data_IF_394889262530
#
_entry.id   IF_394889262530
#
_cell.length_a   1.000
_cell.length_b   1.000
_cell.length_c   1.000
_cell.angle_alpha   90.00
_cell.angle_beta   90.00
_cell.angle_gamma   90.00
#
_symmetry.space_group_name_H-M   'P 1'
#
loop_
_entity.id
_entity.type
_entity.pdbx_description
1 polymer ?
#
# COMPACT_ATOMS: atom_id res chain seq x y z
N UNK A 1 -62.41 -32.77 55.22
CA UNK A 1 -62.37 -31.51 53.79
C UNK A 1 -62.28 -30.45 53.62
N UNK A 2 -60.66 -30.33 53.42
CA UNK A 2 -59.91 -29.91 52.44
C UNK A 2 -60.51 -28.66 51.68
N UNK A 3 -59.25 -27.78 51.42
CA UNK A 3 -57.78 -28.25 50.87
C UNK A 3 -56.70 -27.29 51.41
N UNK A 4 -55.73 -27.82 52.07
CA UNK A 4 -54.06 -27.42 51.86
C UNK A 4 -53.69 -26.88 50.69
N UNK A 5 -53.50 -25.43 51.10
CA UNK A 5 -52.67 -24.67 49.53
C UNK A 5 -51.28 -24.72 49.48
N UNK A 6 -50.86 -25.80 48.83
CA UNK A 6 -49.03 -26.30 48.62
C UNK A 6 -48.69 -25.01 47.67
N UNK A 7 -47.87 -24.39 48.44
CA UNK A 7 -47.19 -22.96 48.20
C UNK A 7 -45.65 -23.47 47.22
N UNK A 8 -46.24 -23.84 46.02
CA UNK A 8 -44.39 -24.23 45.48
C UNK A 8 -43.57 -22.61 45.47
N UNK A 9 -42.38 -22.78 46.02
CA UNK A 9 -41.38 -21.77 45.91
C UNK A 9 -40.86 -22.01 44.30
N UNK A 10 -40.93 -21.21 43.28
CA UNK A 10 -40.04 -21.59 42.45
C UNK A 10 -39.06 -20.26 42.51
N UNK A 11 -38.16 -20.97 42.46
CA UNK A 11 -36.47 -20.61 43.17
C UNK A 11 -36.15 -19.64 41.71
N UNK A 12 -36.73 -18.80 41.06
CA UNK A 12 -35.83 -17.64 40.00
C UNK A 12 -34.86 -17.62 40.12
N UNK A 13 -33.46 -18.27 39.63
CA UNK A 13 -32.26 -18.21 39.60
C UNK A 13 -32.06 -16.97 38.33
N UNK A 14 -32.53 -15.80 39.24
CA UNK A 14 -31.53 -14.79 37.86
C UNK A 14 -30.19 -14.95 37.53
N UNK A 15 -30.28 -15.86 36.58
CA UNK A 15 -28.87 -15.72 35.83
C UNK A 15 -28.34 -13.95 35.97
N UNK A 16 -27.80 -13.03 36.69
CA UNK A 16 -27.19 -12.16 36.58
C UNK A 16 -26.07 -12.26 35.62
N UNK A 17 -26.03 -12.53 34.06
CA UNK A 17 -25.43 -12.57 33.04
C UNK A 17 -23.94 -11.01 33.77
N UNK A 18 -22.62 -11.64 34.54
CA UNK A 18 -21.62 -11.00 34.62
C UNK A 18 -21.79 -10.01 33.05
N UNK A 19 -22.29 -8.98 33.46
CA UNK A 19 -21.38 -8.14 31.92
C UNK A 19 -20.50 -7.60 32.48
N UNK A 20 -19.18 -8.77 31.58
CA UNK A 20 -18.12 -8.27 32.24
C UNK A 20 -17.63 -6.63 32.04
N UNK A 21 -17.39 -5.51 32.42
CA UNK A 21 -17.27 -4.40 32.05
C UNK A 21 -15.88 -4.36 30.86
N UNK A 22 -16.71 -3.99 29.66
CA UNK A 22 -16.11 -3.66 28.06
C UNK A 22 -14.92 -2.67 29.05
N UNK A 23 -13.33 -2.93 29.12
CA UNK A 23 -12.70 -1.76 29.63
C UNK A 23 -12.32 -1.75 28.14
N UNK A 24 -13.08 0.32 28.27
CA UNK A 24 -12.73 0.79 27.07
C UNK A 24 -11.21 0.46 27.12
N UNK A 25 -10.69 0.59 25.90
CA UNK A 25 -9.00 0.35 25.76
C UNK A 25 -8.74 1.62 25.51
N UNK A 26 -8.01 2.52 26.92
CA UNK A 26 -7.28 3.84 26.52
C UNK A 26 -6.01 3.48 26.01
N UNK A 27 -5.33 3.91 25.40
CA UNK A 27 -4.07 4.23 24.41
C UNK A 27 -3.42 6.16 24.74
N UNK A 28 -2.53 5.55 25.50
CA UNK A 28 -1.43 6.77 25.15
C UNK A 28 -0.39 7.19 23.68
N UNK A 29 -0.43 8.53 23.75
CA UNK A 29 0.66 8.83 22.75
C UNK A 29 1.94 8.53 22.71
N UNK A 30 2.38 7.58 21.10
CA UNK A 30 3.73 7.22 21.25
C UNK A 30 4.13 8.18 20.19
N UNK A 31 3.68 9.13 19.05
CA UNK A 31 4.41 9.77 18.32
C UNK A 31 3.39 10.46 17.78
N UNK A 32 3.75 11.75 17.15
CA UNK A 32 3.02 12.54 16.72
C UNK A 32 4.21 13.25 15.19
N UNK A 33 3.86 13.54 14.47
CA UNK A 33 4.29 13.92 12.86
C UNK A 33 3.84 15.40 12.52
N UNK A 34 3.91 16.38 12.78
CA UNK A 34 3.61 18.00 12.88
C UNK A 34 4.34 18.93 12.31
N UNK A 35 4.08 20.04 11.90
CA UNK A 35 5.30 20.93 12.08
C UNK A 35 6.44 20.71 11.02
N UNK A 36 7.19 21.62 11.28
CA UNK A 36 8.69 21.72 10.68
C UNK A 36 9.40 20.02 10.86
N UNK A 37 9.16 19.47 11.66
CA UNK A 37 9.72 18.02 11.69
C UNK A 37 8.94 16.79 10.87
N UNK A 38 7.66 17.45 10.50
CA UNK A 38 6.98 16.38 9.41
C UNK A 38 7.47 15.51 9.06
N UNK A 39 8.55 15.75 8.76
CA UNK A 39 8.81 14.24 7.72
C UNK A 39 10.38 13.54 7.75
N UNK A 40 10.83 14.07 9.38
CA UNK A 40 12.29 13.62 9.93
C UNK A 40 12.04 11.95 9.93
N UNK A 41 10.98 11.05 10.02
CA UNK A 41 10.84 10.02 10.43
C UNK A 41 10.07 9.22 9.43
N UNK A 42 10.36 9.47 7.99
CA UNK A 42 9.60 9.39 6.67
C UNK A 42 10.95 8.25 5.88
N UNK A 43 10.62 7.15 5.25
CA UNK A 43 11.23 6.90 3.94
C UNK A 43 11.02 7.15 2.43
N UNK A 44 11.15 8.03 1.83
CA UNK A 44 11.16 8.06 0.08
C UNK A 44 11.29 7.02 -0.59
N UNK A 45 10.24 6.76 -0.93
CA UNK A 45 10.27 5.19 -1.67
C UNK A 45 10.72 5.68 -3.66
N UNK A 46 11.84 5.80 -3.63
CA UNK A 46 12.07 6.24 -5.13
C UNK A 46 12.05 4.47 -5.74
N UNK A 47 11.89 4.85 -7.06
CA UNK A 47 12.24 3.82 -7.76
C UNK A 47 13.72 3.68 -8.92
N UNK A 48 14.74 4.20 -8.06
CA UNK A 48 16.03 4.38 -8.95
C UNK A 48 17.01 3.57 -8.01
N UNK A 49 16.51 3.30 -6.76
CA UNK A 49 17.05 2.41 -5.62
C UNK A 49 16.78 0.85 -5.63
N UNK A 50 16.00 0.27 -6.58
CA UNK A 50 15.69 -0.58 -6.90
C UNK A 50 15.42 -1.27 -7.95
N UNK A 51 16.49 -1.10 -8.83
CA UNK A 51 16.87 -1.17 -10.15
C UNK A 51 17.35 -2.92 -9.84
N UNK A 52 16.75 -3.86 -10.13
CA UNK A 52 17.52 -5.21 -10.46
C UNK A 52 18.77 -5.14 -11.63
N UNK A 53 20.01 -5.18 -10.87
CA UNK A 53 20.82 -5.22 -11.53
C UNK A 53 20.83 -6.94 -12.82
N UNK A 54 20.31 -6.82 -13.65
CA UNK A 54 20.33 -7.68 -14.52
C UNK A 54 21.80 -7.97 -15.05
N UNK A 55 22.63 -8.97 -14.29
CA UNK A 55 23.91 -9.07 -14.96
C UNK A 55 23.83 -9.79 -16.13
N UNK A 56 23.49 -9.81 -17.32
CA UNK A 56 23.39 -10.23 -18.80
C UNK A 56 25.12 -10.40 -19.05
N UNK A 57 25.47 -11.54 -18.45
CA UNK A 57 26.82 -11.94 -18.89
C UNK A 57 27.50 -11.86 -20.37
N UNK A 58 28.23 -10.73 -20.87
CA UNK A 58 28.76 -9.97 -22.04
C UNK A 58 28.07 -8.25 -22.60
N UNK A 59 27.66 -8.09 -21.39
CA UNK A 59 27.23 -6.45 -22.18
C UNK A 59 27.50 -5.80 -20.69
N UNK A 60 28.23 -4.53 -21.14
CA UNK A 60 28.87 -3.15 -19.77
C UNK A 60 28.53 -2.44 -20.81
N UNK A 61 27.24 -2.11 -20.00
CA UNK A 61 26.72 -0.21 -20.71
C UNK A 61 26.78 0.55 -18.77
N UNK A 62 27.91 1.05 -19.59
CA UNK A 62 27.59 2.35 -18.33
C UNK A 62 27.17 3.52 -18.81
N UNK A 63 25.62 3.96 -18.83
CA UNK A 63 25.09 5.63 -18.47
C UNK A 63 23.56 5.52 -17.49
N UNK A 64 24.29 6.96 -17.00
CA UNK A 64 23.45 7.45 -16.61
C UNK A 64 21.90 7.67 -16.06
N UNK A 65 20.74 6.95 -16.92
CA UNK A 65 19.72 6.84 -17.34
C UNK A 65 19.34 5.30 -18.06
N UNK A 66 18.87 4.52 -17.35
CA UNK A 66 17.86 3.52 -18.20
C UNK A 66 16.55 3.56 -18.48
N UNK A 67 15.82 4.63 -19.49
CA UNK A 67 14.81 4.52 -20.28
C UNK A 67 14.72 3.06 -21.00
N UNK A 68 14.75 1.85 -20.82
CA UNK A 68 14.77 0.78 -21.80
C UNK A 68 13.73 1.34 -22.69
N UNK A 69 14.58 1.85 -23.75
CA UNK A 69 13.98 1.56 -25.35
C UNK A 69 15.27 1.88 -26.16
N UNK A 70 15.87 -0.02 -26.73
CA UNK A 70 16.34 -0.24 -27.82
C UNK A 70 15.73 -1.32 -28.46
N UNK A 71 14.38 -0.37 -29.36
CA UNK A 71 13.47 -1.37 -30.46
C UNK A 71 14.91 -2.01 -31.67
N UNK A 72 15.52 -3.19 -30.93
CA UNK A 72 16.12 -3.94 -32.30
C UNK A 72 15.08 -4.31 -32.99
N UNK A 73 15.19 -4.75 -34.27
CA UNK A 73 14.37 -4.81 -35.24
C UNK A 73 14.68 -6.23 -35.83
N UNK A 74 15.13 -7.31 -34.95
CA UNK A 74 15.25 -9.01 -35.58
C UNK A 74 14.41 -9.29 -34.88
N UNK A 75 13.50 -10.03 -34.97
CA UNK A 75 13.01 -11.56 -35.09
C UNK A 75 13.16 -12.27 -33.62
N UNK A 76 12.17 -12.13 -32.75
CA UNK A 76 11.99 -12.57 -31.23
C UNK A 76 11.99 -12.09 -30.17
N UNK A 77 10.87 -11.01 -29.71
CA UNK A 77 10.81 -10.12 -29.16
C UNK A 77 10.57 -10.37 -27.67
N UNK A 78 11.36 -10.81 -26.81
CA UNK A 78 11.85 -10.83 -25.75
C UNK A 78 10.90 -9.59 -24.71
N UNK A 79 9.68 -9.49 -24.08
CA UNK A 79 8.94 -9.18 -23.40
C UNK A 79 9.27 -8.91 -21.63
N UNK A 80 9.99 -7.94 -21.63
CA UNK A 80 10.28 -7.86 -19.94
C UNK A 80 9.02 -6.86 -19.63
N UNK A 81 7.68 -7.30 -18.99
CA UNK A 81 6.80 -6.83 -18.26
C UNK A 81 7.45 -5.91 -17.23
N UNK A 82 7.29 -4.69 -17.10
CA UNK A 82 8.17 -3.79 -16.31
C UNK A 82 6.43 -3.16 -15.85
N UNK A 83 6.16 -3.52 -14.56
CA UNK A 83 4.84 -2.79 -13.81
C UNK A 83 5.03 -1.23 -13.62
N UNK A 84 4.65 -0.89 -15.00
CA UNK A 84 4.75 0.70 -15.46
C UNK A 84 3.54 1.40 -13.92
N UNK A 85 3.56 2.44 -13.72
CA UNK A 85 2.94 3.06 -12.50
C UNK A 85 3.28 4.23 -13.69
N UNK A 86 2.27 5.21 -13.45
CA UNK A 86 2.16 6.39 -14.27
C UNK A 86 2.74 7.39 -13.83
N UNK A 87 2.87 7.23 -12.66
CA UNK A 87 3.49 8.00 -11.55
C UNK A 87 5.15 7.87 -11.36
N UNK A 88 6.08 9.07 -11.09
CA UNK A 88 7.82 8.50 -10.38
C UNK A 88 7.63 8.76 -9.47
N UNK A 89 8.00 7.85 -8.48
CA UNK A 89 7.95 8.54 -7.01
C UNK A 89 9.96 8.80 -6.92
N UNK A 90 9.74 9.56 -6.09
CA UNK A 90 10.96 10.78 -5.92
C UNK A 90 11.75 10.09 -4.90
N UNK A 91 13.00 10.66 -4.87
CA UNK A 91 13.72 10.21 -3.15
C UNK A 91 13.32 11.67 -2.83
N UNK A 92 13.56 11.78 -0.93
CA UNK A 92 13.46 12.59 -0.43
C UNK A 92 13.91 14.04 -0.75
N UNK A 93 15.37 14.13 -1.18
CA UNK A 93 16.12 15.08 -1.90
C UNK A 93 15.65 15.96 -2.56
N UNK A 94 14.85 14.99 -3.90
CA UNK A 94 14.12 15.37 -5.22
C UNK A 94 13.12 15.94 -4.91
N UNK A 95 12.25 15.59 -4.16
CA UNK A 95 11.01 15.70 -3.25
C UNK A 95 10.78 17.36 -2.56
N UNK A 96 11.70 17.15 -2.08
CA UNK A 96 12.17 18.91 -1.35
C UNK A 96 12.59 20.01 -2.39
N UNK A 97 13.42 19.90 -3.03
CA UNK A 97 14.11 20.08 -4.10
C UNK A 97 12.90 20.49 -5.08
N UNK A 98 12.00 19.65 -5.50
CA UNK A 98 10.82 19.95 -6.46
C UNK A 98 9.86 20.75 -5.59
N UNK A 99 9.77 20.56 -4.62
CA UNK A 99 8.55 21.35 -3.70
C UNK A 99 7.58 20.16 -4.24
N UNK A 100 7.48 18.89 -4.01
CA UNK A 100 6.79 17.52 -4.26
C UNK A 100 6.36 17.42 -2.31
N UNK A 101 6.90 17.60 -1.74
CA UNK A 101 7.10 17.22 -0.64
C UNK A 101 7.30 18.54 0.47
N UNK A 102 6.71 19.28 1.28
CA UNK A 102 7.58 19.88 2.35
C UNK A 102 6.59 20.57 2.91
N UNK A 103 7.03 21.31 4.13
CA UNK A 103 6.05 21.88 5.23
C UNK A 103 5.84 23.13 4.70
N UNK A 104 4.32 23.56 4.75
CA UNK A 104 4.26 25.61 4.37
C UNK A 104 4.26 26.38 5.40
N UNK A 105 5.19 27.16 5.64
CA UNK A 105 5.72 28.11 6.24
C UNK A 105 5.20 28.99 6.90
N UNK A 106 3.66 29.24 6.28
CA UNK A 106 2.49 29.78 6.47
C UNK A 106 1.71 29.06 7.80
N UNK A 107 1.56 27.97 7.43
CA UNK A 107 0.51 27.02 8.24
C UNK A 107 1.01 26.22 9.46
N UNK A 108 2.34 25.68 8.91
CA UNK A 108 3.42 24.50 9.25
C UNK A 108 2.76 23.02 8.80
N UNK A 109 1.70 23.09 7.69
CA UNK A 109 1.02 21.77 7.68
C UNK A 109 1.90 20.85 6.51
N UNK A 110 2.17 19.80 6.69
CA UNK A 110 2.55 19.02 5.59
C UNK A 110 2.18 19.21 4.34
N UNK A 111 2.71 19.43 2.97
CA UNK A 111 2.09 19.03 1.96
C UNK A 111 2.82 18.03 1.31
N UNK A 112 2.03 17.52 0.73
CA UNK A 112 2.64 15.99 -0.19
C UNK A 112 1.91 16.09 -1.90
N UNK A 113 2.53 16.03 -2.77
CA UNK A 113 1.94 16.25 -3.82
C UNK A 113 2.57 15.97 -5.20
N UNK A 114 1.42 16.19 -6.46
CA UNK A 114 1.82 15.20 -7.36
C UNK A 114 2.36 16.76 -8.39
N UNK A 115 3.51 16.41 -9.59
CA UNK A 115 4.02 17.56 -10.34
C UNK A 115 3.07 18.83 -11.08
N UNK A 116 2.69 19.60 -10.67
CA UNK A 116 1.85 20.51 -11.26
C UNK A 116 2.48 21.53 -12.59
N UNK A 117 3.56 21.12 -12.33
CA UNK A 117 4.55 22.22 -13.16
C UNK A 117 5.14 21.72 -14.49
N UNK A 118 5.71 20.29 -14.33
CA UNK A 118 6.48 20.33 -15.30
C UNK A 118 5.72 19.32 -16.63
N UNK A 119 6.37 19.72 -18.08
CA UNK A 119 5.57 19.15 -19.27
C UNK A 119 6.17 17.67 -19.27
N UNK A 120 5.21 16.50 -19.29
CA UNK A 120 5.54 15.04 -19.14
C UNK A 120 5.81 14.74 -20.87
N UNK A 121 6.62 13.67 -21.56
CA UNK A 121 6.60 13.53 -22.70
C UNK A 121 6.46 11.82 -22.94
N UNK A 122 5.74 11.96 -23.94
CA UNK A 122 5.27 10.53 -24.49
C UNK A 122 6.52 9.21 -23.77
N UNK A 123 5.82 7.98 -23.16
CA UNK A 123 6.48 7.18 -22.09
C UNK A 123 7.51 7.88 -21.10
N UNK A 124 7.01 8.89 -20.52
CA UNK A 124 7.42 9.77 -19.39
C UNK A 124 6.21 9.11 -18.14
N UNK A 125 6.65 9.56 -16.99
CA UNK A 125 5.53 9.37 -15.89
C UNK A 125 5.99 10.89 -15.47
N UNK A 126 4.96 11.31 -14.55
CA UNK A 126 4.73 12.25 -13.90
C UNK A 126 4.97 12.03 -12.56
N UNK A 127 6.16 13.01 -11.66
CA UNK A 127 6.79 13.04 -10.90
C UNK A 127 5.72 12.80 -9.53
N UNK A 128 5.49 12.53 -8.92
CA UNK A 128 5.13 12.11 -7.21
C UNK A 128 5.55 12.03 -6.16
N UNK A 129 5.16 11.64 -5.26
CA UNK A 129 5.56 10.93 -4.06
C UNK A 129 4.99 9.76 -3.51
N UNK A 130 6.00 9.28 -2.58
CA UNK A 130 5.37 8.02 -1.98
C UNK A 130 6.44 7.70 -0.99
N UNK A 131 5.61 7.90 0.27
CA UNK A 131 6.50 7.46 1.33
C UNK A 131 6.17 6.98 2.34
N UNK A 132 6.86 6.22 3.69
CA UNK A 132 6.30 5.58 4.84
C UNK A 132 7.02 6.24 5.68
N UNK A 133 6.54 5.69 6.70
CA UNK A 133 7.08 5.91 8.39
C UNK A 133 8.18 4.86 8.58
N UNK A 134 9.43 5.28 9.14
CA UNK A 134 10.73 4.67 9.50
C UNK A 134 10.50 3.80 10.06
N UNK A 135 9.08 3.37 10.89
CA UNK A 135 8.92 2.37 11.91
C UNK A 135 7.45 1.69 12.11
N UNK A 136 7.11 0.64 12.26
CA UNK A 136 5.84 -0.18 12.29
C UNK A 136 5.11 0.31 13.37
N UNK A 137 3.56 -0.26 13.05
CA UNK A 137 3.08 0.24 14.86
C UNK A 137 2.33 -1.60 14.94
N UNK A 138 1.78 -2.31 15.65
CA UNK A 138 1.42 -3.46 16.28
C UNK A 138 0.10 -3.26 16.30
N UNK A 139 -0.74 -4.60 16.46
CA UNK A 139 -1.65 -4.41 16.84
C UNK A 139 -1.63 -4.20 18.37
N UNK A 140 -2.80 -3.17 18.99
CA UNK A 140 -2.80 -2.04 20.26
C UNK A 140 -2.72 -0.98 19.52
N UNK A 141 -1.99 -0.29 18.54
CA UNK A 141 -2.04 0.99 18.11
C UNK A 141 -3.53 1.69 17.56
N UNK A 142 -3.73 2.45 18.07
CA UNK A 142 -4.34 3.60 17.22
C UNK A 142 -3.60 4.66 16.40
N UNK A 143 -3.89 5.16 15.36
CA UNK A 143 -3.49 6.24 14.19
C UNK A 143 -4.85 7.13 14.09
N UNK A 144 -3.76 8.08 14.00
CA UNK A 144 -5.41 9.55 13.76
C UNK A 144 -4.64 10.29 12.26
N UNK A 145 -5.21 10.66 11.60
CA UNK A 145 -4.67 11.66 10.68
C UNK A 145 -5.78 13.15 10.50
N UNK A 146 -4.95 14.23 10.67
CA UNK A 146 -5.77 15.33 10.02
C UNK A 146 -5.69 16.18 9.19
N UNK A 147 -6.64 15.87 8.45
CA UNK A 147 -6.11 16.30 6.84
C UNK A 147 -7.14 17.72 6.28
N UNK A 148 -6.41 18.90 5.43
CA UNK A 148 -7.55 19.82 5.14
C UNK A 148 -7.73 19.76 4.18
N UNK A 149 -6.60 19.00 3.06
CA UNK A 149 -6.72 18.75 1.48
C UNK A 149 -6.57 17.18 1.57
N UNK A 150 -7.22 16.82 0.41
CA UNK A 150 -6.89 15.51 0.24
C UNK A 150 -6.62 15.79 -1.97
N UNK A 151 -5.39 15.02 -2.60
CA UNK A 151 -5.40 14.91 -3.80
C UNK A 151 -6.70 14.55 -3.91
N UNK A 152 -7.21 14.98 -5.74
CA UNK A 152 -8.26 14.72 -6.73
C UNK A 152 -8.41 15.02 -7.94
N UNK A 153 -8.88 14.83 -8.85
CA UNK A 153 -8.46 14.69 -9.97
C UNK A 153 -8.64 14.06 -10.89
N UNK A 154 -8.87 13.92 -12.06
CA UNK A 154 -8.90 12.57 -13.07
C UNK A 154 -7.37 12.34 -13.46
N UNK A 155 -7.58 10.85 -13.58
CA UNK A 155 -6.36 10.04 -13.45
C UNK A 155 -5.52 10.32 -11.70
N UNK A 156 -5.77 11.07 -10.69
CA UNK A 156 -5.32 11.07 -9.14
C UNK A 156 -5.84 10.30 -8.61
N UNK A 157 -5.19 9.23 -8.01
CA UNK A 157 -5.06 8.25 -6.92
C UNK A 157 -4.35 8.20 -5.47
N UNK A 158 -4.82 8.92 -4.90
CA UNK A 158 -4.41 9.19 -3.45
C UNK A 158 -4.78 8.25 -2.42
N UNK A 159 -3.99 7.49 -1.58
CA UNK A 159 -4.13 6.57 -0.21
C UNK A 159 -3.48 7.21 0.70
N UNK A 160 -4.03 7.04 1.94
CA UNK A 160 -3.24 6.96 3.36
C UNK A 160 -3.98 5.92 3.69
N UNK A 161 -2.80 4.70 4.16
CA UNK A 161 -3.03 3.63 4.27
C UNK A 161 -2.01 3.06 5.05
N UNK A 162 -2.46 1.29 5.09
CA UNK A 162 -0.67 0.92 6.17
C UNK A 162 -0.64 -0.52 5.43
N UNK A 163 0.49 -1.25 5.44
CA UNK A 163 1.22 -2.07 5.37
C UNK A 163 2.36 -2.87 5.56
N UNK A 164 2.08 -4.07 6.24
CA UNK A 164 3.55 -4.66 6.52
C UNK A 164 4.52 -4.41 5.67
N UNK A 165 5.94 -4.87 6.60
CA UNK A 165 7.03 -5.05 5.91
C UNK A 165 7.14 -6.64 5.12
N UNK A 166 5.95 -7.28 5.28
CA UNK A 166 5.73 -8.92 4.45
C UNK A 166 4.44 -8.62 3.72
N UNK A 167 4.44 -8.97 2.32
CA UNK A 167 3.38 -9.31 1.13
C UNK A 167 2.37 -9.99 2.33
N UNK A 168 2.56 -10.92 3.05
CA UNK A 168 1.35 -11.74 3.90
C UNK A 168 0.94 -11.05 4.86
N UNK A 169 1.30 -10.30 5.61
CA UNK A 169 1.47 -9.23 6.92
C UNK A 169 0.13 -8.09 7.10
N UNK A 170 -0.57 -8.28 5.79
CA UNK A 170 -2.00 -7.39 5.62
C UNK A 170 -1.41 -6.17 5.64
N UNK A 171 -2.78 -5.40 5.09
CA UNK A 171 -2.97 -3.92 4.48
C UNK A 171 -4.03 -2.99 5.08
N UNK A 172 -4.57 -2.31 5.49
CA UNK A 172 -5.37 -0.98 5.72
C UNK A 172 -5.57 0.04 5.41
N UNK A 173 -6.49 -0.11 4.19
CA UNK A 173 -6.41 0.88 3.95
C UNK A 173 -7.60 2.30 4.57
N UNK A 174 -6.77 3.20 5.13
CA UNK A 174 -7.89 3.88 6.03
C UNK A 174 -8.39 5.28 5.19
N UNK A 175 -8.01 5.67 4.33
CA UNK A 175 -8.21 6.38 2.56
C UNK A 175 -8.27 6.22 1.59
N UNK A 176 -8.80 5.93 0.84
CA UNK A 176 -8.44 6.39 -0.60
C UNK A 176 -9.22 6.10 -1.61
N UNK A 177 -9.26 6.90 -2.52
CA UNK A 177 -9.99 7.69 -3.49
C UNK A 177 -9.52 7.39 -4.73
N UNK A 178 -10.66 7.87 -5.85
CA UNK A 178 -10.45 7.84 -7.09
C UNK A 178 -10.72 8.94 -8.55
N UNK A 179 -10.29 9.60 -9.18
CA UNK A 179 -10.35 10.33 -9.67
C UNK A 179 -11.26 11.57 -9.47
N UNK A 180 -12.37 11.55 -9.75
CA UNK A 180 -13.44 12.45 -9.47
C UNK A 180 -14.42 11.97 -8.54
N UNK A 181 -14.54 10.75 -7.51
CA UNK A 181 -15.42 10.03 -7.12
C UNK A 181 -15.79 11.11 -5.73
N UNK A 182 -16.41 10.72 -5.53
CA UNK A 182 -17.50 12.12 -4.65
C UNK A 182 -17.65 11.22 -2.82
N UNK A 183 -16.84 10.08 -2.83
CA UNK A 183 -16.29 8.94 -1.11
C UNK A 183 -15.12 8.58 -1.66
N UNK A 184 -14.35 8.38 -0.13
CA UNK A 184 -13.73 7.89 -0.39
C UNK A 184 -14.06 6.01 0.17
N UNK A 185 -12.92 5.57 0.21
CA UNK A 185 -13.27 4.09 0.54
C UNK A 185 -12.15 3.84 1.80
N UNK A 186 -12.76 2.93 2.27
CA UNK A 186 -11.84 2.02 3.34
C UNK A 186 -11.88 0.44 3.37
N UNK A 187 -10.88 -0.06 3.54
CA UNK A 187 -10.79 -1.31 3.67
C UNK A 187 -9.47 -2.12 4.06
N UNK A 188 -9.60 -3.46 4.19
CA UNK A 188 -8.60 -4.73 4.25
C UNK A 188 -7.87 -5.11 3.24
N UNK A 189 -6.90 -5.48 2.95
CA UNK A 189 -5.82 -6.80 2.64
C UNK A 189 -5.58 -7.86 2.84
N UNK A 190 -5.79 -9.02 2.88
CA UNK A 190 -4.87 -10.02 3.64
C UNK A 190 -4.82 -11.00 2.77
N UNK A 191 -3.99 -12.29 3.37
CA UNK A 191 -3.83 -13.52 2.66
C UNK A 191 -4.97 -14.25 3.11
N UNK A 192 -5.94 -14.95 2.39
CA UNK A 192 -7.10 -16.05 2.38
C UNK A 192 -7.49 -16.02 3.36
N UNK A 193 -8.59 -16.18 3.91
CA UNK A 193 -9.43 -16.69 5.55
C UNK A 193 -10.22 -15.57 6.29
N UNK A 194 -9.68 -14.31 5.84
CA UNK A 194 -10.18 -13.30 6.30
C UNK A 194 -11.06 -12.88 5.68
N UNK A 195 -12.78 -12.78 6.44
CA UNK A 195 -13.84 -12.10 6.24
C UNK A 195 -14.49 -10.92 6.76
N UNK A 196 -15.28 -9.81 6.98
CA UNK A 196 -15.95 -9.32 7.65
C UNK A 196 -17.21 -9.53 7.89
N UNK A 197 -17.36 -10.18 9.43
CA UNK A 197 -18.38 -10.68 9.90
C UNK A 197 -18.51 -9.99 11.49
N UNK A 198 -20.05 -9.67 11.28
CA UNK A 198 -20.94 -9.33 12.64
C UNK A 198 -20.26 -8.08 12.70
N UNK A 199 -19.97 -6.85 11.66
CA UNK A 199 -19.32 -5.46 11.78
C UNK A 199 -20.22 -5.15 12.26
N UNK A 200 -20.10 -4.12 13.39
CA UNK A 200 -20.64 -2.78 14.06
C UNK A 200 -20.44 -1.61 13.70
N UNK A 201 -20.72 -1.28 12.94
CA UNK A 201 -20.23 0.00 11.72
C UNK A 201 -21.95 0.97 11.56
N UNK A 202 -21.35 2.39 11.04
CA UNK A 202 -22.36 3.43 10.42
C UNK A 202 -22.88 3.14 9.10
N UNK A 203 -21.43 2.88 8.20
CA UNK A 203 -21.64 2.53 6.83
C UNK A 203 -22.36 1.51 6.44
N UNK A 204 -23.77 1.47 5.76
CA UNK A 204 -24.47 0.17 5.51
C UNK A 204 -23.90 -0.01 4.03
N UNK A 205 -22.74 0.70 3.29
CA UNK A 205 -22.30 0.62 1.72
C UNK A 205 -21.32 -0.17 2.02
N UNK A 206 -21.28 -1.76 1.66
CA UNK A 206 -20.14 -2.81 1.85
C UNK A 206 -19.99 -3.33 0.95
N UNK A 207 -18.71 -2.92 -0.04
CA UNK A 207 -18.63 -3.30 -1.75
C UNK A 207 -18.58 -4.63 -1.14
N UNK A 208 -17.33 -4.83 -0.76
CA UNK A 208 -17.19 -6.16 -0.40
C UNK A 208 -16.50 -6.77 0.73
N UNK A 209 -17.07 -8.24 1.36
CA UNK A 209 -16.67 -8.84 2.63
C UNK A 209 -15.60 -9.69 2.74
N UNK A 210 -14.66 -10.30 1.43
CA UNK A 210 -13.62 -11.21 1.44
C UNK A 210 -12.43 -10.43 1.57
N UNK A 211 -11.56 -10.40 2.45
CA UNK A 211 -10.15 -9.34 2.41
C UNK A 211 -9.20 -10.28 1.58
N UNK A 212 -9.23 -11.24 1.08
CA UNK A 212 -8.02 -11.84 0.54
C UNK A 212 -7.86 -11.14 -1.04
N UNK A 213 -6.80 -10.41 -0.75
CA UNK A 213 -6.10 -10.45 -2.04
C UNK A 213 -6.15 -11.20 -3.15
N UNK A 214 -6.38 -12.64 -3.08
CA UNK A 214 -6.64 -13.94 -4.25
C UNK A 214 -8.23 -13.33 -4.55
N UNK A 215 -8.84 -13.08 -3.61
CA UNK A 215 -10.49 -12.96 -4.31
C UNK A 215 -10.78 -11.85 -5.21
N UNK A 216 -11.56 -11.93 -6.03
CA UNK A 216 -12.22 -10.33 -6.93
C UNK A 216 -11.46 -9.97 -7.82
N UNK A 217 -10.05 -9.83 -7.77
CA UNK A 217 -8.74 -9.34 -8.47
C UNK A 217 -8.64 -8.66 -7.74
N UNK A 218 -7.93 -9.09 -5.84
CA UNK A 218 -7.75 -8.13 -5.19
C UNK A 218 -8.05 -7.32 -4.64
N UNK A 219 -9.93 -7.15 -4.64
CA UNK A 219 -10.27 -6.41 -4.32
C UNK A 219 -10.46 -5.89 -2.74
N UNK A 220 -10.37 -7.14 -1.88
CA UNK A 220 -10.24 -6.57 -0.48
C UNK A 220 -11.75 -6.67 -0.13
N UNK A 221 -11.67 -6.02 1.18
CA UNK A 221 -13.07 -6.13 2.10
C UNK A 221 -13.31 -4.43 2.23
N UNK A 222 -14.07 -3.74 0.90
CA UNK A 222 -13.77 -2.43 0.99
C UNK A 222 -15.25 -2.08 1.26
N UNK A 223 -15.34 -0.97 2.35
CA UNK A 223 -16.94 -0.25 3.14
C UNK A 223 -16.44 1.52 2.34
N UNK A 224 -17.25 1.91 1.66
CA UNK A 224 -17.56 3.20 1.18
C UNK A 224 -17.88 4.38 2.02
N UNK A 225 -17.42 5.31 2.43
CA UNK A 225 -17.74 6.38 3.57
C UNK A 225 -19.61 6.86 3.04
N UNK A 226 -20.31 6.67 3.68
CA UNK A 226 -21.68 7.39 3.26
C UNK A 226 -21.04 8.68 2.40
N UNK A 227 -20.53 9.59 3.42
CA UNK A 227 -20.79 11.16 3.66
C UNK A 227 -19.81 12.24 2.33
N UNK A 228 -20.11 12.48 1.46
CA UNK A 228 -19.42 12.79 0.14
C UNK A 228 -18.48 14.10 0.69
N UNK A 229 -18.27 14.67 2.15
CA UNK A 229 -17.45 15.05 2.51
C UNK A 229 -16.01 14.42 2.80
N UNK A 230 -15.80 13.02 2.72
CA UNK A 230 -14.69 12.29 2.81
C UNK A 230 -13.64 12.21 1.76
N UNK A 231 -14.09 12.96 0.39
CA UNK A 231 -13.33 12.96 -1.03
C UNK A 231 -13.17 13.78 -1.44
N UNK A 232 -12.33 14.36 -2.22
CA UNK A 232 -12.47 15.25 -3.83
C UNK A 232 -12.59 16.82 -3.19
N UNK A 233 -13.45 17.42 -4.24
CA UNK A 233 -13.94 18.79 -3.71
C UNK A 233 -14.56 19.71 -2.31
N UNK A 234 -15.74 18.44 -2.41
CA UNK A 234 -16.42 18.40 -0.86
C UNK A 234 -15.53 18.29 0.26
N UNK A 235 -14.32 17.64 0.09
CA UNK A 235 -13.48 17.59 1.45
C UNK A 235 -12.43 18.80 1.96
N UNK A 236 -12.22 19.39 0.62
CA UNK A 236 -11.24 20.35 0.90
C UNK A 236 -12.23 21.85 0.85
N UNK A 237 -13.40 21.93 0.44
CA UNK A 237 -14.55 22.96 0.82
C UNK A 237 -14.66 22.87 2.13
N UNK A 238 -14.92 21.80 2.70
CA UNK A 238 -15.35 21.86 4.13
C UNK A 238 -14.33 21.90 5.25
N UNK A 239 -13.25 21.93 4.57
CA UNK A 239 -11.78 22.26 5.11
C UNK A 239 -11.15 21.02 5.90
N UNK A 240 -11.47 20.21 5.07
CA UNK A 240 -10.95 18.59 5.15
C UNK A 240 -11.68 18.09 6.71
N UNK A 241 -11.25 16.88 7.12
CA UNK A 241 -11.25 16.00 8.07
C UNK A 241 -10.67 15.68 9.14
N UNK A 242 -10.94 14.71 9.98
CA UNK A 242 -10.06 13.46 10.64
C UNK A 242 -10.69 11.85 10.10
N UNK A 243 -9.64 11.36 9.91
CA UNK A 243 -9.45 9.77 10.19
C UNK A 243 -9.16 8.73 11.38
N UNK A 244 -9.42 7.76 11.43
CA UNK A 244 -8.74 7.52 13.16
C UNK A 244 -9.07 6.34 12.62
N UNK A 245 -8.00 5.43 13.15
CA UNK A 245 -7.95 3.69 12.33
C UNK A 245 -7.33 3.06 14.10
N UNK A 246 -7.90 2.18 14.53
CA UNK A 246 -8.12 1.42 15.44
C UNK A 246 -7.32 -0.11 15.22
N UNK A 247 -6.41 -0.52 15.25
CA UNK A 247 -5.82 -1.47 14.92
C UNK A 247 -5.68 -2.44 16.31
N UNK A 248 -7.23 -2.75 16.46
CA UNK A 248 -7.16 -3.45 18.11
C UNK A 248 -6.88 -5.07 17.87
N UNK A 249 -7.16 -5.93 19.04
CA UNK A 249 -7.03 -7.19 19.19
C UNK A 249 -8.31 -7.77 18.81
N UNK A 250 -9.70 -6.97 18.88
CA UNK A 250 -10.92 -7.38 18.82
C UNK A 250 -11.80 -6.85 17.66
N UNK A 251 -10.16 -6.22 16.57
CA UNK A 251 -10.49 -5.82 14.97
C UNK A 251 -10.01 -4.84 14.81
N UNK A 252 -10.00 -4.41 13.77
CA UNK A 252 -9.75 -3.00 12.90
C UNK A 252 -10.84 -2.12 12.51
N UNK A 253 -10.94 -0.73 13.17
CA UNK A 253 -11.79 0.08 13.27
C UNK A 253 -11.75 1.59 12.64
N UNK A 254 -12.78 2.18 11.60
CA UNK A 254 -12.15 3.09 11.06
C UNK A 254 -13.05 4.33 11.03
N UNK A 255 -13.34 5.36 11.66
CA UNK A 255 -13.78 6.35 11.60
C UNK A 255 -13.87 7.97 10.64
N UNK A 256 -14.28 8.46 10.16
CA UNK A 256 -14.01 9.92 9.76
C UNK A 256 -14.90 10.57 10.46
N UNK A 257 -14.60 11.86 10.40
CA UNK A 257 -15.02 12.86 11.03
C UNK A 257 -14.96 14.27 10.12
N UNK A 258 -15.76 14.97 9.07
CA UNK A 258 -15.80 16.37 8.90
C UNK A 258 -15.17 16.82 9.56
N UNK A 259 -14.70 18.70 9.25
CA UNK A 259 -14.15 19.41 10.27
C UNK A 259 -15.49 19.59 10.98
N UNK A 260 -16.43 20.00 10.64
CA UNK A 260 -17.26 20.29 11.56
C UNK A 260 -17.53 19.82 12.78
N UNK A 261 -17.78 18.21 12.87
CA UNK A 261 -18.03 17.34 13.28
C UNK A 261 -16.80 16.83 14.10
N UNK A 262 -15.53 17.22 13.98
CA UNK A 262 -14.36 16.30 14.75
C UNK A 262 -14.54 16.42 16.44
N UNK A 263 -14.50 15.59 16.93
CA UNK A 263 -14.68 15.98 18.17
C UNK A 263 -13.80 16.60 19.49
N UNK A 264 -13.94 16.75 20.41
CA UNK A 264 -12.83 17.03 21.13
C UNK A 264 -11.37 16.60 21.40
N UNK A 265 -12.01 15.81 21.72
CA UNK A 265 -10.76 14.95 22.15
C UNK A 265 -9.90 14.49 21.12
N UNK A 266 -10.20 14.67 19.48
CA UNK A 266 -9.02 14.44 18.69
C UNK A 266 -8.67 15.77 18.26
N UNK A 267 -9.27 16.95 18.46
CA UNK A 267 -8.79 18.46 17.82
C UNK A 267 -7.68 19.11 19.48
N UNK A 268 -8.13 18.81 20.46
CA UNK A 268 -7.12 19.08 21.79
C UNK A 268 -5.45 18.53 21.47
N UNK A 269 -4.68 19.33 22.11
CA UNK A 269 -3.29 18.34 22.37
C UNK A 269 -3.47 17.09 23.61
N UNK A 270 -4.27 16.32 23.63
CA UNK A 270 -4.61 15.37 24.52
C UNK A 270 -3.36 14.12 24.00
N UNK A 271 -2.65 13.96 24.86
CA UNK A 271 -1.82 12.78 25.25
C UNK A 271 -2.78 11.24 25.10
N UNK A 272 -3.95 10.85 25.21
CA UNK A 272 -4.26 10.07 25.54
C UNK A 272 -5.76 9.74 24.89
N UNK A 273 -6.26 8.68 24.09
CA UNK A 273 -7.58 8.61 23.62
C UNK A 273 -8.22 7.02 23.96
N UNK A 274 -9.85 7.37 23.93
CA UNK A 274 -10.53 6.38 23.91
C UNK A 274 -11.36 6.87 22.89
N UNK A 275 -11.42 5.88 22.43
CA UNK A 275 -12.21 4.95 21.11
C UNK A 275 -13.44 4.65 21.71
N UNK A 276 -14.16 4.55 22.36
CA UNK A 276 -15.06 4.40 22.76
C UNK A 276 -15.69 5.79 22.80
N UNK A 277 -15.26 7.10 23.27
CA UNK A 277 -15.70 8.01 23.32
C UNK A 277 -16.19 8.47 21.67
N UNK A 278 -15.64 7.86 20.66
CA UNK A 278 -15.43 8.12 18.92
C UNK A 278 -16.88 7.90 18.79
N UNK A 279 -17.55 7.00 19.43
CA UNK A 279 -18.85 6.73 19.06
C UNK A 279 -18.64 5.74 17.83
N UNK A 280 -20.03 5.16 17.04
CA UNK A 280 -19.45 3.77 16.05
C UNK A 280 -18.63 4.57 14.68
N UNK A 281 -18.14 3.46 14.52
CA UNK A 281 -16.96 3.72 13.26
C UNK A 281 -17.70 3.84 12.19
N UNK A 282 -16.88 4.22 10.57
CA UNK A 282 -17.55 4.38 9.46
C UNK A 282 -17.52 2.66 9.27
N UNK A 283 -16.73 2.24 9.50
CA UNK A 283 -15.98 0.56 9.08
C UNK A 283 -15.86 -0.10 10.33
N UNK A 284 -16.39 -1.69 10.55
CA UNK A 284 -15.82 -2.29 11.57
C UNK A 284 -15.33 -3.62 11.03
N UNK A 285 -14.19 -4.53 10.66
CA UNK A 285 -13.90 -5.85 10.73
C UNK A 285 -13.17 -6.80 11.72
N UNK A 286 -14.66 -7.49 12.41
CA UNK A 286 -14.38 -7.81 13.77
C UNK A 286 -13.25 -9.02 13.27
N UNK A 287 -12.92 -9.39 14.57
CA UNK A 287 -11.60 -10.81 14.91
C UNK A 287 -12.26 -11.84 14.55
N UNK A 288 -13.37 -12.19 14.71
CA UNK A 288 -14.20 -13.35 14.61
C UNK A 288 -14.01 -13.74 13.45
N UNK A 289 -13.93 -13.52 12.22
CA UNK A 289 -13.29 -14.27 11.30
C UNK A 289 -12.21 -13.33 10.08
N UNK A 290 -11.82 -12.64 10.86
CA UNK A 290 -10.62 -11.87 10.30
C UNK A 290 -10.10 -11.86 11.87
N UNK A 291 -9.07 -12.22 12.64
CA UNK A 291 -8.05 -12.52 13.62
C UNK A 291 -7.00 -11.25 13.21
N UNK A 292 -6.91 -10.00 14.09
CA UNK A 292 -5.68 -8.88 13.49
C UNK A 292 -4.55 -9.62 13.69
N UNK A 293 -3.91 -10.60 14.81
CA UNK A 293 -2.62 -11.19 15.07
C UNK A 293 -2.91 -12.15 14.11
N UNK A 294 -3.35 -12.84 13.51
CA UNK A 294 -3.28 -13.81 12.51
C UNK A 294 -2.65 -13.48 11.21
N UNK A 295 -3.81 -11.73 10.87
CA UNK A 295 -3.53 -11.40 9.52
C UNK A 295 -2.57 -10.62 8.88
N UNK A 296 -2.19 -9.59 10.21
CA UNK A 296 -1.56 -8.09 9.93
C UNK A 296 -0.63 -9.01 11.29
N UNK A 297 0.43 -8.14 10.36
CA UNK A 297 2.17 -7.77 11.21
C UNK A 297 1.94 -6.51 11.48
N UNK A 298 3.36 -5.96 12.02
CA UNK A 298 3.38 -4.52 12.47
C UNK A 298 3.20 -3.81 10.80
N UNK A 299 2.46 -2.70 11.24
CA UNK A 299 2.32 -1.97 10.05
C UNK A 299 2.96 -0.14 9.65
N UNK A 300 3.70 0.64 8.57
CA UNK A 300 4.27 1.25 8.14
C UNK A 300 2.85 1.95 7.33
N UNK A 301 2.90 3.38 8.20
CA UNK A 301 1.70 4.20 7.34
C UNK A 301 2.49 4.74 6.32
N UNK A 302 1.49 5.04 5.23
CA UNK A 302 2.17 5.58 4.04
C UNK A 302 0.84 6.50 3.41
N UNK A 303 1.88 7.96 2.87
CA UNK A 303 1.15 8.10 2.07
C UNK A 303 1.59 7.81 0.70
N UNK A 304 0.28 7.81 -0.21
CA UNK A 304 0.69 7.52 -1.78
C UNK A 304 -0.34 8.46 -2.32
N UNK A 305 0.61 9.10 -3.52
CA UNK A 305 -0.29 10.27 -4.74
C UNK A 305 -0.04 8.91 -6.10
N UNK A 306 -0.21 7.78 -6.89
CA UNK A 306 -0.48 7.37 -7.78
C UNK A 306 -1.17 7.95 -8.91
N UNK A 307 -0.92 8.09 -10.41
CA UNK A 307 -1.77 7.79 -11.35
C UNK A 307 -2.02 7.05 -12.57
N UNK A 308 -3.63 6.73 -12.51
CA UNK A 308 -3.80 5.92 -13.46
C UNK A 308 -4.06 4.89 -12.28
N UNK A 309 -2.72 3.82 -12.67
CA UNK A 309 -2.31 2.52 -12.44
C UNK A 309 -1.02 2.34 -13.41
N UNK A 310 -1.01 1.13 -13.21
CA UNK A 310 0.06 0.21 -14.07
C UNK A 310 -0.95 -0.35 -15.11
N UNK A 311 -1.14 -0.20 -16.61
CA UNK A 311 -1.46 -1.08 -17.94
C UNK A 311 -0.46 -2.17 -17.65
N UNK A 312 -1.52 -2.45 -17.88
CA UNK A 312 -0.33 -3.83 -18.29
C UNK A 312 -0.87 -4.10 -19.85
N UNK A 313 -0.18 -2.58 -20.62
CA UNK A 313 -0.49 -1.64 -21.40
C UNK A 313 0.42 -2.01 -22.70
N UNK A 314 0.22 -3.16 -23.17
CA UNK A 314 -0.33 -3.15 -24.74
C UNK A 314 0.95 -2.14 -25.44
N UNK A 315 2.12 -2.47 -25.62
CA UNK A 315 2.96 -2.19 -27.48
C UNK A 315 1.95 -3.12 -28.58
N UNK A 316 1.14 -3.31 -28.49
CA UNK A 316 0.37 -3.84 -29.40
C UNK A 316 -0.86 -3.88 -30.10
N UNK A 317 -1.41 -2.92 -30.91
CA UNK A 317 -1.98 -3.25 -32.12
C UNK A 317 -1.60 -3.75 -33.30
N UNK A 318 -1.65 -4.54 -33.48
CA UNK A 318 -3.22 -5.49 -33.76
C UNK A 318 -2.97 -6.92 -33.74
N UNK A 319 -2.43 -7.66 -32.84
CA UNK A 319 -2.68 -8.71 -32.95
C UNK A 319 -3.57 -9.46 -31.87
N UNK A 320 -4.81 -9.18 -31.73
CA UNK A 320 -5.50 -9.76 -30.48
C UNK A 320 -5.58 -11.12 -31.19
N UNK A 321 -5.57 -11.81 -31.72
CA UNK A 321 -5.85 -13.36 -31.93
C UNK A 321 -4.89 -14.37 -32.02
N UNK A 322 -3.72 -14.19 -31.44
CA UNK A 322 -2.50 -15.12 -31.03
C UNK A 322 -2.16 -14.65 -29.55
N UNK A 323 -2.58 -14.28 -29.07
CA UNK A 323 -1.68 -14.53 -27.27
C UNK A 323 -2.70 -15.00 -26.34
N UNK A 324 -4.39 -14.64 -26.74
CA UNK A 324 -5.43 -15.67 -25.59
C UNK A 324 -5.17 -17.58 -25.66
N UNK A 325 -4.01 -17.97 -26.32
CA UNK A 325 -3.72 -19.34 -26.60
C UNK A 325 -2.44 -19.66 -25.30
N UNK A 326 -1.30 -18.61 -25.28
CA UNK A 326 -0.90 -19.14 -24.55
C UNK A 326 -0.88 -19.15 -23.09
N UNK A 327 -1.66 -18.01 -22.62
CA UNK A 327 -2.18 -18.16 -21.27
C UNK A 327 -2.49 -19.55 -20.29
N UNK A 328 -3.25 -20.10 -21.61
CA UNK A 328 -3.94 -21.46 -21.09
C UNK A 328 -3.76 -22.51 -20.91
N UNK A 329 -1.80 -23.01 -21.22
CA UNK A 329 -1.24 -23.90 -21.03
C UNK A 329 0.29 -23.77 -20.29
N UNK A 330 0.33 -23.88 -18.79
CA UNK A 330 1.49 -24.37 -18.21
C UNK A 330 1.27 -24.55 -16.47
N UNK A 331 0.35 -25.77 -16.47
CA UNK A 331 0.87 -26.68 -15.32
C UNK A 331 0.62 -27.83 -16.22
N UNK A 332 1.64 -28.25 -16.56
CA UNK A 332 2.10 -29.74 -17.59
C UNK A 332 3.53 -29.58 -17.63
N UNK A 333 4.52 -30.59 -16.63
CA UNK A 333 5.90 -31.29 -16.48
C UNK A 333 6.44 -31.73 -17.94
N UNK A 334 5.30 -31.93 -19.10
CA UNK A 334 5.45 -32.93 -20.23
C UNK A 334 6.58 -32.15 -21.23
N UNK A 335 6.09 -31.10 -21.35
CA UNK A 335 6.40 -30.30 -22.90
C UNK A 335 7.53 -29.58 -23.04
N UNK A 336 8.62 -30.37 -22.46
CA UNK A 336 10.40 -29.46 -22.16
C UNK A 336 11.30 -30.61 -22.96
N UNK A 337 10.82 -31.50 -23.52
CA UNK A 337 11.18 -32.54 -24.39
C UNK A 337 11.21 -32.45 -26.10
N UNK A 338 10.80 -31.55 -26.47
CA UNK A 338 10.44 -31.79 -28.47
C UNK A 338 11.41 -30.46 -29.05
N UNK A 339 12.03 -29.78 -28.45
CA UNK A 339 12.87 -28.63 -29.03
C UNK A 339 14.19 -28.78 -29.91
N UNK A 340 14.54 -28.73 -31.21
CA UNK A 340 16.18 -29.09 -31.21
C UNK A 340 16.81 -27.83 -31.09
N UNK A 341 17.88 -28.28 -30.56
CA UNK A 341 18.56 -27.31 -30.17
C UNK A 341 19.63 -26.10 -31.14
N UNK A 342 19.03 -25.12 -30.07
CA UNK A 342 20.01 -23.53 -30.61
C UNK A 342 19.98 -22.55 -29.92
N UNK A 343 20.50 -21.80 -28.32
CA UNK A 343 20.58 -20.58 -27.44
C UNK A 343 19.49 -20.76 -26.26
N UNK A 344 20.00 -21.40 -25.62
CA UNK A 344 19.32 -22.05 -24.54
C UNK A 344 19.77 -20.50 -23.52
N UNK A 345 19.13 -18.87 -23.42
CA UNK A 345 18.78 -18.32 -22.19
C UNK A 345 18.54 -18.70 -21.58
N UNK A 346 19.13 -19.51 -19.94
CA UNK A 346 18.47 -19.73 -18.91
C UNK A 346 18.56 -18.51 -18.18
N UNK A 347 17.26 -17.44 -18.40
CA UNK A 347 16.60 -16.46 -17.28
C UNK A 347 16.77 -17.04 -15.68
N UNK A 348 17.86 -17.00 -15.06
CA UNK A 348 17.57 -17.10 -13.82
C UNK A 348 17.00 -16.24 -13.52
N UNK A 349 16.07 -15.78 -12.56
CA UNK A 349 15.56 -14.97 -12.27
C UNK A 349 15.81 -14.73 -10.55
N UNK A 350 17.13 -14.27 -10.38
CA UNK A 350 17.08 -14.22 -8.78
C UNK A 350 16.46 -13.01 -8.48
N UNK A 351 15.81 -13.33 -7.52
CA UNK A 351 14.97 -12.83 -6.60
C UNK A 351 14.02 -11.36 -7.32
N UNK A 352 12.68 -11.58 -7.81
CA UNK A 352 12.16 -10.69 -7.49
C UNK A 352 11.33 -9.89 -6.38
N UNK A 353 11.88 -9.12 -6.06
CA UNK A 353 11.73 -8.46 -4.31
C UNK A 353 10.20 -7.95 -4.14
N UNK A 354 9.42 -8.71 -3.53
CA UNK A 354 8.03 -8.78 -4.27
C UNK A 354 7.14 -7.90 -2.91
N UNK A 355 8.09 -6.60 -3.75
CA UNK A 355 7.15 -4.93 -2.96
C UNK A 355 6.80 -4.18 -2.95
N UNK A 356 5.36 -4.21 -3.77
CA UNK A 356 3.88 -3.50 -3.22
C UNK A 356 3.07 -4.67 -4.40
N UNK A 357 1.79 -4.58 -4.36
CA UNK A 357 0.92 -5.53 -4.49
C UNK A 357 0.72 -5.04 -5.78
N UNK A 358 0.59 -5.80 -7.03
CA UNK A 358 -0.17 -5.23 -8.19
C UNK A 358 -1.41 -4.43 -7.82
N UNK A 359 -1.49 -3.10 -7.57
CA UNK A 359 -2.49 -1.99 -6.70
C UNK A 359 -2.92 -2.25 -8.73
N UNK A 360 -4.40 -3.26 -8.74
CA UNK A 360 -4.54 -3.02 -10.22
C UNK A 360 -5.54 -1.85 -10.11
N UNK A 361 -4.87 -1.33 -11.23
CA UNK A 361 -5.19 0.15 -12.11
C UNK A 361 -6.55 0.73 -11.62
N UNK A 362 -6.54 1.07 -10.71
CA UNK A 362 -8.20 1.10 -10.30
C UNK A 362 -8.50 2.85 -10.77
N UNK A 363 -7.51 4.12 -10.82
CA UNK A 363 -7.76 5.10 -11.31
C UNK A 363 -8.12 5.30 -13.00
N UNK A 364 -6.71 4.24 -14.03
CA UNK A 364 -6.96 4.30 -15.19
C UNK A 364 -7.46 3.32 -15.70
N UNK A 365 -8.18 2.00 -14.96
CA UNK A 365 -9.38 1.21 -15.37
C UNK A 365 -10.56 1.57 -15.96
N UNK A 366 -11.06 1.22 -17.17
CA UNK A 366 -11.99 2.25 -18.13
C UNK A 366 -13.27 2.01 -17.93
N UNK A 367 -13.67 1.16 -16.98
CA UNK A 367 -14.71 1.19 -15.97
C UNK A 367 -14.80 2.26 -15.01
N UNK A 368 -13.90 2.97 -14.51
CA UNK A 368 -13.82 3.45 -13.43
C UNK A 368 -13.72 5.07 -13.89
N UNK A 369 -12.76 5.04 -14.69
CA UNK A 369 -12.26 6.23 -15.35
C UNK A 369 -13.63 7.18 -15.89
N UNK A 370 -13.93 6.21 -16.36
CA UNK A 370 -15.26 6.22 -17.43
C UNK A 370 -16.38 6.85 -16.26
N UNK A 371 -16.95 6.68 -15.25
CA UNK A 371 -17.46 6.90 -14.05
C UNK A 371 -17.40 8.54 -13.83
N UNK A 372 -16.41 9.19 -13.62
CA UNK A 372 -16.12 10.71 -13.52
C UNK A 372 -15.36 11.35 -14.27
N UNK A 373 -14.28 11.08 -15.42
CA UNK A 373 -13.42 11.29 -16.42
C UNK A 373 -13.95 11.26 -17.56
N UNK A 374 -13.82 11.97 -18.58
CA UNK A 374 -13.53 11.48 -20.34
C UNK A 374 -12.37 11.38 -20.46
N UNK A 375 -11.71 10.40 -21.58
CA UNK A 375 -10.39 10.40 -22.08
C UNK A 375 -9.92 9.03 -21.68
N UNK A 376 -8.67 9.39 -22.23
CA UNK A 376 -7.95 8.10 -22.28
C UNK A 376 -6.80 8.60 -20.94
N UNK A 377 -6.56 7.59 -19.61
CA UNK A 377 -6.40 8.25 -18.53
C UNK A 377 -4.69 8.72 -18.78
N UNK A 378 -3.64 7.96 -19.26
CA UNK A 378 -2.17 8.63 -19.56
C UNK A 378 -2.42 9.29 -20.70
N UNK A 379 -2.89 9.45 -21.58
CA UNK A 379 -2.32 10.16 -22.75
C UNK A 379 -3.20 11.24 -22.50
N UNK A 380 -4.22 11.96 -21.96
CA UNK A 380 -5.08 12.93 -21.82
C UNK A 380 -4.54 13.65 -20.72
N UNK A 381 -4.41 13.19 -19.50
CA UNK A 381 -4.23 13.65 -18.02
C UNK A 381 -2.45 13.56 -17.27
N UNK A 382 -1.92 12.33 -18.41
CA UNK A 382 -0.36 12.77 -17.50
C UNK A 382 0.57 12.57 -17.69
N UNK A 383 0.37 12.76 -19.70
CA UNK A 383 1.09 13.37 -20.48
C UNK A 383 0.84 14.93 -20.89
N UNK A 384 2.16 15.44 -21.44
CA UNK A 384 1.86 17.48 -21.12
C UNK A 384 1.75 17.86 -19.97
N UNK A 385 1.52 18.87 -19.70
CA UNK A 385 1.46 20.26 -19.16
C UNK A 385 0.55 19.73 -17.49
N UNK A 386 1.36 19.98 -16.64
CA UNK A 386 1.29 19.52 -15.21
C UNK A 386 -0.36 19.92 -14.51
N UNK A 387 -0.67 21.15 -15.32
CA UNK A 387 -1.81 22.17 -14.97
C UNK A 387 -2.82 21.51 -14.52
N UNK A 388 -3.03 20.29 -14.96
CA UNK A 388 -4.21 19.43 -13.89
C UNK A 388 -4.46 19.30 -13.05
N UNK A 389 -3.38 18.99 -12.26
CA UNK A 389 -2.84 18.49 -10.87
C UNK A 389 -3.05 19.87 -9.83
N UNK A 390 -3.19 20.55 -10.32
CA UNK A 390 -3.42 22.04 -9.26
C UNK A 390 -4.08 21.14 -7.56
N UNK A 391 -4.67 20.65 -7.83
CA UNK A 391 -5.92 20.05 -6.64
C UNK A 391 -4.87 18.42 -6.15
N UNK A 392 -3.83 18.41 -6.95
CA UNK A 392 -3.57 16.92 -6.78
C UNK A 392 -2.51 16.89 -4.98
N UNK A 393 -2.76 17.26 -4.27
CA UNK A 393 -1.85 17.32 -2.61
C UNK A 393 -2.72 16.73 -1.69
N UNK A 394 -2.29 16.36 -0.69
CA UNK A 394 -2.18 16.49 0.47
C UNK A 394 -1.80 17.51 1.09
N UNK A 395 -2.80 18.09 1.77
CA UNK A 395 -2.79 18.89 3.06
C UNK A 395 -2.71 18.63 4.70
N UNK A 396 -1.61 18.03 5.21
CA UNK A 396 -1.80 17.47 6.41
C UNK A 396 -1.25 18.06 7.39
N UNK A 397 -2.13 18.65 8.62
CA UNK A 397 -1.92 19.09 9.94
C UNK A 397 -1.51 18.47 10.79
N UNK A 398 -1.24 16.75 11.26
CA UNK A 398 -0.88 16.37 11.89
C UNK A 398 -1.47 14.67 11.61
N UNK A 399 0.26 14.19 11.90
CA UNK A 399 -0.62 12.41 12.38
C UNK A 399 -0.38 12.05 14.09
N UNK A 400 -1.05 11.71 14.19
CA UNK A 400 -0.80 10.91 15.77
C UNK A 400 -0.92 9.37 16.00
N UNK A 401 -0.10 8.73 16.53
CA UNK A 401 0.23 7.19 16.53
C UNK A 401 0.02 6.99 18.24
N UNK A 402 -0.59 6.16 18.69
CA UNK A 402 -1.27 5.78 20.38
C UNK A 402 -1.08 4.49 20.38
N UNK A 403 -0.55 4.38 21.42
CA UNK A 403 0.08 2.48 22.08
C UNK A 403 -1.61 2.73 23.47
N UNK A 404 -1.78 1.31 23.14
CA UNK A 404 -3.21 0.75 24.71
C UNK A 404 -1.75 0.78 25.60
N UNK A 405 -2.35 1.61 26.46
CA UNK A 405 -1.96 2.07 27.87
C UNK A 405 -1.05 0.45 28.52
N UNK A 406 0.29 0.87 28.94
CA UNK A 406 1.26 -0.62 29.36
C UNK A 406 1.57 -0.93 28.24
N UNK A 407 1.19 -0.73 26.79
CA UNK A 407 2.24 -1.84 25.71
C UNK A 407 2.53 -0.64 24.99
N UNK A 408 4.21 -1.16 24.22
CA UNK A 408 5.09 -0.78 23.26
C UNK A 408 4.57 -1.05 21.79
N UNK A 409 3.54 -0.39 21.41
CA UNK A 409 3.37 -0.92 19.40
C UNK A 409 4.59 -0.95 18.51
N UNK A 410 5.47 0.18 19.02
CA UNK A 410 6.34 0.70 18.07
C UNK A 410 7.66 -0.65 17.75
N UNK A 411 7.64 -0.65 16.55
CA UNK A 411 8.25 -1.79 15.74
C UNK A 411 9.41 -0.81 14.93
N UNK A 412 10.63 -1.32 15.22
CA UNK A 412 11.50 -0.47 14.51
C UNK A 412 11.74 -1.09 13.29
N UNK A 413 11.64 -0.41 12.04
CA UNK A 413 12.02 -0.95 10.77
C UNK A 413 13.58 -1.71 10.48
N UNK A 414 14.10 -2.93 9.90
CA UNK A 414 15.53 -3.24 10.22
C UNK A 414 15.93 -2.14 8.71
N UNK A 415 16.03 -1.21 9.09
CA UNK A 415 17.11 -0.12 7.90
C UNK A 415 17.96 -1.45 6.50
N UNK A 416 17.55 -2.09 5.37
CA UNK A 416 18.20 -2.49 4.78
C UNK A 416 19.43 -1.76 4.32
N UNK A 417 20.67 -2.52 5.15
CA UNK A 417 21.80 -1.48 5.12
C UNK A 417 22.09 -1.84 3.64
N UNK A 418 21.99 -0.86 2.36
CA UNK A 418 22.83 -0.56 1.88
C UNK A 418 24.24 -1.04 1.97
N UNK A 419 24.65 -2.22 1.75
CA UNK A 419 25.97 -2.84 1.64
C UNK A 419 26.43 -2.32 0.61
N UNK A 420 27.64 -1.10 0.81
CA UNK A 420 28.41 0.22 0.23
C UNK A 420 29.60 -0.64 -0.46
N UNK A 421 29.56 -1.45 -1.85
CA UNK A 421 30.18 -2.06 -2.70
C UNK A 421 30.96 -0.64 -2.66
N UNK A 422 31.85 -0.95 -2.33
CA UNK A 422 33.34 -0.14 -2.12
C UNK A 422 33.97 -0.61 -3.67
N UNK A 423 33.89 0.16 -4.40
CA UNK A 423 34.41 -0.28 -5.56
C UNK A 423 35.68 0.35 -5.81
N UNK A 424 36.78 -0.27 -5.62
CA UNK A 424 38.18 -0.41 -5.48
C UNK A 424 38.58 0.29 -7.02
N UNK A 425 39.33 1.03 -7.30
CA UNK A 425 39.52 1.32 -8.89
C UNK A 425 40.51 0.14 -8.86
N UNK A 426 40.49 -0.38 -9.95
CA UNK A 426 41.06 -1.65 -10.63
C UNK A 426 42.45 -0.80 -11.60
N UNK A 427 43.37 -0.77 -10.76
CA UNK A 427 44.47 -0.04 -11.75
C UNK A 427 45.65 -1.02 -12.86
N UNK A 428 45.65 -1.03 -13.37
CA UNK A 428 46.74 -1.25 -14.63
C UNK A 428 47.00 -2.58 -14.66
N UNK A 429 46.88 -3.09 -14.71
CA UNK A 429 47.87 -4.75 -15.77
C UNK A 429 49.02 -4.98 -14.73
N UNK A 430 48.51 -6.46 -14.38
CA UNK A 430 49.40 -7.72 -14.11
C UNK A 430 48.90 -8.23 -14.49
N UNK A 431 49.32 -9.74 -15.26
CA UNK A 431 48.55 -10.83 -15.59
C UNK A 431 49.36 -11.83 -14.29
N UNK A 432 48.54 -12.25 -13.67
CA UNK A 432 48.63 -13.66 -12.99
C UNK A 432 48.15 -14.82 -13.16
N UNK A 433 48.50 -15.75 -13.54
CA UNK A 433 47.89 -16.68 -13.94
C UNK A 433 48.11 -17.71 -12.84
N UNK A 434 46.82 -17.98 -12.17
CA UNK A 434 47.12 -19.08 -10.59
C UNK A 434 45.78 -20.44 -11.44
N UNK A 435 46.22 -20.99 -11.23
CA UNK A 435 45.19 -22.60 -11.60
C UNK A 435 44.70 -23.32 -10.32
N UNK A 436 43.30 -22.98 -10.20
CA UNK A 436 43.09 -23.62 -9.23
C UNK A 436 42.43 -25.27 -10.52
N UNK A 437 42.56 -26.31 -9.42
CA UNK A 437 42.98 -27.76 -9.79
C UNK A 437 41.25 -28.20 -9.00
N UNK A 438 40.71 -28.91 -10.06
CA UNK A 438 39.55 -29.10 -9.76
C UNK A 438 40.39 -30.85 -9.09
N UNK A 439 39.99 -31.27 -7.90
CA UNK A 439 39.49 -31.91 -7.33
C UNK A 439 38.29 -32.68 -6.84
N UNK A 440 38.62 -33.89 -8.10
CA UNK A 440 37.54 -35.02 -8.46
C UNK A 440 37.67 -36.40 -7.09
N UNK A 441 36.77 -36.33 -6.79
CA UNK A 441 36.50 -37.18 -5.34
C UNK A 441 35.42 -37.95 -6.02
N UNK A 442 35.78 -39.42 -5.87
CA UNK A 442 35.22 -40.59 -7.06
C UNK A 442 34.32 -41.30 -5.85
N UNK A 443 33.58 -42.37 -6.47
CA UNK A 443 32.78 -43.27 -5.62
C UNK A 443 34.15 -44.15 -4.84
N UNK A 444 33.84 -44.59 -4.42
CA UNK A 444 34.25 -46.08 -3.81
C UNK A 444 32.88 -47.19 -2.86
N UNK A 445 32.33 -48.01 -2.98
CA UNK A 445 31.81 -48.75 -2.97
C UNK A 445 32.85 -50.01 -2.25
N UNK A 446 33.22 -50.69 -1.43
CA UNK A 446 33.53 -51.73 -0.98
C UNK A 446 32.69 -52.73 0.25
N UNK A 447 32.02 -53.79 -0.09
CA UNK A 447 31.99 -54.43 1.18
C UNK A 447 33.08 -55.59 0.37
N UNK A 448 33.71 -56.31 2.13
CA UNK A 448 34.67 -56.83 1.80
C UNK A 448 35.87 -57.23 2.29
N UNK A 449 36.26 -57.40 3.21
CA UNK A 449 37.61 -58.10 3.66
C UNK A 449 39.05 -56.89 4.28
#
# INVERSE_FOLDING_TARGET
MVPTLCIAFLVLSTLLAVVKPVTADTYDMVKEYAGPTFFDEWTFYDHLSRAVSLHISNVTLSTSSLAISEVDNLTNGNVIGIMAYNARYLSASDAFKSKLAFVDSTTNHAIIKVDNTSNVEFNKNRNSVRMQTDVGYSVGSVWTIDMLHVPFGCSVWPAWWSTAETREGGEIDTFEGVNLASHSIMGLHTTPGCTQVGQNQSSSIVNSTDCSFLANNNQGCITTVPSTQSYGAAFAQAGGGFFVTEFAESGISIWFFPRADVPGVLSSNSSTIDTSSLGQPVGNWPSTQCNSSQFFQPQNLIFTVTLCGGELGVIFGPIRSIFAAALSMSVNSAYLKSFPSSNKLLIIVHSLEPFSFPSIDLAGRVDVFSQTCTGVCYNDFVLGNGSNYADAYFEVSSVRVFSKQGTNTVVGVPKSSGAGLTVEPFGRGVLLRTAISVGLAGVVSWTML
#
